data_IF_184945645526
#
_entry.id   IF_184945645526
#
_cell.length_a   1.000
_cell.length_b   1.000
_cell.length_c   1.000
_cell.angle_alpha   90.00
_cell.angle_beta   90.00
_cell.angle_gamma   90.00
#
_symmetry.space_group_name_H-M   'P 1'
#
loop_
_entity.id
_entity.type
_entity.pdbx_description
1 polymer ?
#
# COMPACT_ATOMS: atom_id res chain seq x y z
N UNK A 1 16.23 -24.78 -26.01
CA UNK A 1 17.23 -24.81 -24.64
C UNK A 1 17.36 -23.60 -24.00
N UNK A 2 17.98 -22.65 -25.16
CA UNK A 2 17.75 -20.94 -24.17
C UNK A 2 16.56 -20.95 -24.19
N UNK A 3 15.43 -20.42 -25.10
CA UNK A 3 14.49 -20.50 -25.04
C UNK A 3 13.84 -20.82 -23.53
N UNK A 4 13.85 -21.39 -22.94
CA UNK A 4 12.74 -22.37 -21.67
C UNK A 4 13.85 -20.79 -20.87
N UNK A 5 14.88 -20.75 -20.56
CA UNK A 5 15.65 -19.94 -19.71
C UNK A 5 15.25 -18.61 -19.83
N UNK A 6 14.92 -18.21 -21.15
CA UNK A 6 14.61 -16.63 -21.44
C UNK A 6 12.92 -16.10 -20.49
N UNK A 7 12.56 -17.33 -20.69
CA UNK A 7 11.03 -17.28 -20.52
C UNK A 7 10.90 -17.30 -19.24
N UNK A 8 11.51 -18.03 -18.44
CA UNK A 8 11.50 -18.28 -17.20
C UNK A 8 12.05 -16.72 -16.77
N UNK A 9 13.19 -15.85 -17.10
CA UNK A 9 13.35 -14.91 -16.78
C UNK A 9 12.31 -13.68 -17.07
N UNK A 10 11.65 -13.62 -17.82
CA UNK A 10 10.60 -12.79 -18.44
C UNK A 10 9.73 -13.20 -17.58
N UNK A 11 9.31 -14.45 -16.79
CA UNK A 11 8.41 -14.35 -15.39
C UNK A 11 8.71 -13.50 -14.54
N UNK A 12 9.93 -13.88 -14.00
CA UNK A 12 10.45 -13.52 -13.05
C UNK A 12 10.33 -11.99 -12.72
N UNK A 13 10.80 -11.03 -14.21
CA UNK A 13 10.85 -9.62 -14.25
C UNK A 13 9.45 -9.13 -14.11
N UNK A 14 8.45 -9.91 -14.27
CA UNK A 14 6.59 -9.20 -14.20
C UNK A 14 6.95 -9.22 -12.94
N UNK A 15 6.99 -9.98 -11.48
CA UNK A 15 6.60 -9.75 -10.25
C UNK A 15 6.87 -8.96 -9.58
N UNK A 16 6.31 -8.03 -8.83
CA UNK A 16 5.93 -6.70 -8.45
C UNK A 16 6.57 -7.16 -7.08
N UNK A 17 7.98 -6.27 -6.71
CA UNK A 17 8.61 -6.79 -5.40
C UNK A 17 8.47 -5.56 -4.90
N UNK A 18 8.86 -5.65 -3.06
CA UNK A 18 8.67 -4.32 -2.29
C UNK A 18 10.30 -4.54 -1.33
N UNK A 19 10.21 -3.35 -0.97
CA UNK A 19 11.83 -2.79 -0.14
C UNK A 19 11.77 -2.41 0.74
N UNK A 20 12.39 -2.30 1.90
CA UNK A 20 11.66 -1.81 2.97
C UNK A 20 12.47 0.15 2.98
N UNK A 21 11.89 0.97 3.32
CA UNK A 21 12.77 2.38 2.92
C UNK A 21 13.78 2.35 4.43
N UNK A 22 15.14 2.68 4.18
CA UNK A 22 15.83 2.95 5.67
C UNK A 22 15.29 4.22 6.45
N UNK A 23 14.90 3.98 7.58
CA UNK A 23 14.83 5.19 8.30
C UNK A 23 15.51 6.71 7.81
N UNK A 24 16.62 6.73 7.72
CA UNK A 24 17.39 7.61 7.28
C UNK A 24 17.10 8.38 5.86
N UNK A 25 16.43 8.09 5.10
CA UNK A 25 16.24 8.01 4.39
C UNK A 25 14.71 8.02 3.60
N UNK A 26 13.84 8.20 4.45
CA UNK A 26 12.14 8.19 4.81
C UNK A 26 11.98 9.42 3.90
N UNK A 27 11.85 10.53 4.64
CA UNK A 27 11.75 12.02 3.90
C UNK A 27 12.17 12.11 2.73
N UNK A 28 13.55 11.79 1.88
CA UNK A 28 14.17 12.18 1.28
C UNK A 28 12.99 11.12 -0.42
N UNK A 29 12.91 9.81 0.45
CA UNK A 29 11.57 9.21 -0.68
C UNK A 29 10.37 9.80 -0.59
N UNK A 30 9.68 10.43 0.46
CA UNK A 30 8.25 10.64 0.22
C UNK A 30 8.49 11.89 -0.61
N UNK A 31 9.46 12.74 -0.06
CA UNK A 31 9.45 14.18 -1.37
C UNK A 31 9.64 13.82 -2.40
N UNK A 32 10.62 13.23 -2.74
CA UNK A 32 11.03 12.94 -4.00
C UNK A 32 9.44 12.10 -5.02
N UNK A 33 8.69 11.07 -4.06
CA UNK A 33 7.62 10.45 -4.96
C UNK A 33 6.14 11.74 -4.67
N UNK A 34 5.73 12.21 -3.98
CA UNK A 34 4.62 12.71 -3.70
C UNK A 34 4.66 14.59 -3.26
N UNK A 35 6.52 15.23 -2.41
CA UNK A 35 6.27 16.03 -2.33
C UNK A 35 5.29 16.32 -1.18
N UNK A 36 5.25 17.56 -0.83
CA UNK A 36 4.86 18.17 0.33
C UNK A 36 3.47 17.62 0.60
N UNK A 37 2.75 17.17 -0.64
CA UNK A 37 1.42 16.71 -0.41
C UNK A 37 1.31 15.17 0.47
N UNK A 38 2.48 14.75 0.45
CA UNK A 38 2.89 13.40 1.49
C UNK A 38 2.14 13.91 2.87
N UNK A 39 2.88 14.86 3.43
CA UNK A 39 2.50 14.96 4.79
C UNK A 39 1.38 15.95 4.56
N UNK A 40 1.20 16.54 3.78
CA UNK A 40 -0.46 17.30 4.09
C UNK A 40 -1.56 16.31 3.99
N UNK A 41 -1.75 15.31 3.05
CA UNK A 41 -2.37 14.95 2.72
C UNK A 41 -2.41 13.41 2.65
N UNK A 42 -1.54 12.92 1.98
CA UNK A 42 -1.46 11.62 1.70
C UNK A 42 -1.13 10.13 3.31
N UNK A 43 -0.24 10.90 4.69
CA UNK A 43 -0.19 10.34 5.33
C UNK A 43 -1.36 10.46 6.38
N UNK A 44 -1.80 11.54 6.49
CA UNK A 44 -3.22 11.97 7.16
C UNK A 44 -4.06 10.86 6.96
N UNK A 45 -3.89 10.92 5.78
CA UNK A 45 -5.88 10.07 5.26
C UNK A 45 -5.27 8.75 5.23
N UNK A 46 -4.03 8.25 5.06
CA UNK A 46 -3.79 6.82 5.47
C UNK A 46 -3.68 6.65 6.63
N UNK A 47 -3.68 7.18 7.66
CA UNK A 47 -3.89 7.18 9.31
C UNK A 47 -5.11 7.15 9.68
N UNK A 48 -6.02 7.72 9.13
CA UNK A 48 -7.56 8.14 9.39
C UNK A 48 -8.32 6.42 8.54
N UNK A 49 -7.52 5.76 7.46
CA UNK A 49 -7.92 4.95 7.41
C UNK A 49 -7.87 4.09 7.84
N UNK A 50 -6.51 3.64 8.63
CA UNK A 50 -6.10 2.36 9.27
C UNK A 50 -6.83 2.41 11.20
N UNK A 51 -7.34 3.63 11.00
CA UNK A 51 -8.00 4.00 12.35
C UNK A 51 -9.38 3.19 12.06
N UNK A 52 -10.20 3.85 10.91
CA UNK A 52 -10.85 3.37 10.63
C UNK A 52 -11.55 1.92 10.34
N UNK A 53 -10.30 0.77 9.79
CA UNK A 53 -11.10 -0.01 9.59
C UNK A 53 -10.68 -1.02 10.38
N UNK A 54 -9.52 -0.93 11.39
CA UNK A 54 -9.30 -2.07 12.57
C UNK A 54 -9.55 -1.30 13.81
N UNK A 55 -10.04 -2.24 14.48
CA UNK A 55 -10.80 -1.56 15.70
C UNK A 55 -9.57 -1.79 16.86
N UNK A 56 -8.87 -2.36 16.78
CA UNK A 56 -7.81 -2.92 17.65
C UNK A 56 -6.61 -2.37 17.24
N UNK A 57 -6.26 -0.97 16.45
CA UNK A 57 -5.21 -0.42 16.20
C UNK A 57 -4.72 0.51 16.99
N UNK A 58 -3.32 0.17 17.15
CA UNK A 58 -2.64 0.79 18.48
C UNK A 58 -1.61 1.43 18.24
N UNK A 59 -1.26 2.09 16.93
CA UNK A 59 -0.69 3.49 16.74
C UNK A 59 0.86 3.28 17.09
N UNK A 60 1.01 2.18 16.85
CA UNK A 60 2.41 1.89 16.37
C UNK A 60 3.53 1.85 15.35
N UNK A 61 4.33 1.67 15.24
CA UNK A 61 5.36 2.23 14.41
C UNK A 61 4.99 2.06 13.09
N UNK A 62 5.44 2.93 11.85
CA UNK A 62 5.48 1.99 10.46
C UNK A 62 6.64 2.32 9.77
N UNK A 63 6.33 1.16 8.65
CA UNK A 63 7.26 1.41 8.13
C UNK A 63 7.10 1.54 6.70
N UNK A 64 8.10 2.10 5.59
CA UNK A 64 7.45 2.55 4.27
C UNK A 64 8.20 1.36 3.08
N UNK A 65 7.41 1.45 2.49
CA UNK A 65 7.81 0.18 1.34
C UNK A 65 8.40 1.24 0.05
N UNK A 66 8.99 0.77 -0.69
CA UNK A 66 9.13 1.13 -2.16
C UNK A 66 8.54 -0.36 -2.78
N UNK A 67 7.87 -0.06 -4.14
CA UNK A 67 7.66 -1.10 -4.76
C UNK A 67 8.69 -1.05 -6.49
N UNK A 68 8.67 -2.19 -6.71
CA UNK A 68 9.35 -2.16 -8.17
C UNK A 68 9.07 -1.58 -9.55
N UNK A 69 7.38 -1.44 -9.37
CA UNK A 69 6.73 -1.15 -9.94
C UNK A 69 6.85 0.64 -10.05
N UNK A 70 7.03 1.16 -8.92
CA UNK A 70 7.05 2.57 -8.90
C UNK A 70 6.13 3.15 -7.90
N UNK A 71 5.53 2.10 -7.02
CA UNK A 71 4.92 2.57 -6.03
C UNK A 71 5.10 2.53 -4.62
N UNK A 72 4.11 2.52 -3.77
CA UNK A 72 4.73 2.65 -2.43
C UNK A 72 3.32 2.68 -1.85
N UNK A 73 3.84 1.83 -0.39
CA UNK A 73 2.86 1.94 0.88
C UNK A 73 3.79 1.70 2.12
N UNK A 74 2.83 2.29 3.52
CA UNK A 74 3.42 2.30 4.80
C UNK A 74 2.50 1.51 5.36
N UNK A 75 3.20 0.78 6.35
CA UNK A 75 2.59 -0.24 6.72
C UNK A 75 3.01 -0.75 8.51
N UNK A 76 2.18 -0.63 9.46
CA UNK A 76 2.22 -1.18 11.02
C UNK A 76 3.43 -1.90 10.76
N UNK A 77 4.50 -1.54 11.91
CA UNK A 77 6.03 -2.43 12.13
C UNK A 77 5.18 -3.22 13.31
N UNK A 78 4.48 -4.79 13.46
CA UNK A 78 4.21 -4.95 14.66
C UNK A 78 3.51 -6.51 14.27
N UNK A 79 3.43 -7.17 16.22
CA UNK A 79 3.32 -8.78 15.42
C UNK A 79 1.52 -8.87 15.52
N UNK A 80 1.18 -8.07 16.20
CA UNK A 80 -0.36 -7.55 16.38
C UNK A 80 -0.96 -7.99 15.36
N UNK A 81 -2.36 -8.72 15.39
CA UNK A 81 -2.98 -9.21 14.40
C UNK A 81 -4.57 -8.72 14.88
N UNK A 82 -4.61 -7.49 13.65
CA UNK A 82 -5.61 -6.21 13.43
C UNK A 82 -7.00 -6.98 12.71
N UNK A 83 -7.85 -6.84 13.69
CA UNK A 83 -9.26 -6.61 13.73
C UNK A 83 -9.91 -6.11 12.65
N UNK A 84 -10.51 -5.99 11.23
CA UNK A 84 -10.59 -5.35 10.17
C UNK A 84 -12.00 -5.72 9.99
N UNK A 85 -12.57 -4.44 9.94
CA UNK A 85 -14.54 -4.30 9.10
C UNK A 85 -14.41 -3.20 8.10
N UNK A 86 -14.89 -3.62 6.89
CA UNK A 86 -15.42 -2.41 6.17
C UNK A 86 -16.37 -1.97 5.52
N UNK A 87 -17.23 -0.98 5.65
CA UNK A 87 -18.37 -1.27 5.04
C UNK A 87 -19.20 -1.79 3.84
N UNK A 88 -18.43 -2.13 3.27
CA UNK A 88 -18.27 -3.36 2.33
C UNK A 88 -18.78 -4.77 2.44
N UNK A 89 -18.93 -4.85 4.05
CA UNK A 89 -19.06 -6.15 4.83
C UNK A 89 -18.34 -7.06 5.19
N UNK A 90 -16.94 -6.65 4.68
CA UNK A 90 -15.56 -7.12 4.49
C UNK A 90 -15.36 -7.57 6.76
N UNK A 91 -15.21 -8.32 6.94
CA UNK A 91 -14.77 -8.65 8.61
C UNK A 91 -13.90 -10.04 8.77
N UNK A 92 -12.57 -9.49 9.30
CA UNK A 92 -11.72 -10.61 8.96
C UNK A 92 -10.18 -10.02 10.06
N UNK A 93 -9.23 -10.59 10.04
CA UNK A 93 -8.08 -10.14 10.44
C UNK A 93 -6.87 -10.07 9.52
N UNK A 94 -5.82 -9.51 10.15
CA UNK A 94 -5.42 -9.13 8.84
C UNK A 94 -3.51 -9.07 9.73
N UNK A 95 -2.35 -8.87 9.23
CA UNK A 95 -1.49 -8.73 10.15
C UNK A 95 -1.23 -7.52 9.68
N UNK A 96 -0.50 -5.83 10.22
CA UNK A 96 0.10 -4.95 10.00
C UNK A 96 0.43 -4.48 8.72
N UNK A 97 1.24 -5.92 8.03
CA UNK A 97 1.59 -5.31 6.44
C UNK A 97 0.02 -4.81 6.03
N UNK A 98 -0.61 -5.98 5.98
CA UNK A 98 -2.13 -6.14 5.45
C UNK A 98 -2.68 -5.25 5.38
N UNK A 99 -2.89 -5.13 6.51
CA UNK A 99 -3.64 -3.47 7.28
C UNK A 99 -3.32 -2.45 6.44
N UNK A 100 -1.93 -1.87 6.65
CA UNK A 100 -1.59 -1.08 6.14
C UNK A 100 -1.50 -0.38 3.97
N UNK A 101 -1.24 -1.72 3.62
CA UNK A 101 -1.54 -1.77 2.47
C UNK A 101 -2.76 -1.81 1.88
N UNK A 102 -3.18 -2.39 2.74
CA UNK A 102 -5.28 -1.71 2.59
C UNK A 102 -5.64 -0.08 3.13
N UNK A 103 -5.03 0.39 4.03
CA UNK A 103 -5.49 1.70 4.51
C UNK A 103 -4.83 2.17 3.23
N UNK A 104 -3.63 2.16 2.68
CA UNK A 104 -3.12 2.62 1.45
C UNK A 104 -4.04 2.56 0.25
N UNK A 105 -4.36 1.65 0.09
CA UNK A 105 -5.41 1.38 -1.01
C UNK A 105 -6.73 2.20 -1.34
N UNK A 106 -7.19 2.40 0.06
CA UNK A 106 -8.30 3.24 0.13
C UNK A 106 -7.89 4.62 -0.05
N UNK A 107 -6.51 4.93 0.65
CA UNK A 107 -6.15 6.49 0.84
C UNK A 107 -6.14 6.68 -0.66
N UNK A 108 -4.97 6.18 -1.60
CA UNK A 108 -5.05 6.28 -3.49
C UNK A 108 -6.63 6.80 -3.58
N UNK A 109 -7.44 5.47 -3.52
CA UNK A 109 -8.41 5.60 -4.34
C UNK A 109 -9.27 6.84 -4.01
N UNK A 110 -9.47 6.92 -2.50
CA UNK A 110 -10.33 8.38 -1.70
C UNK A 110 -9.03 9.65 -1.96
N UNK A 111 -8.07 9.81 -2.54
CA UNK A 111 -7.48 11.29 -2.75
C UNK A 111 -7.34 11.13 -4.59
N UNK A 112 -8.03 9.60 -5.18
CA UNK A 112 -7.67 10.01 -7.02
C UNK A 112 -9.01 10.78 -7.26
N UNK A 113 -10.09 11.04 -6.09
CA UNK A 113 -11.38 11.51 -6.63
C UNK A 113 -11.25 13.02 -6.13
N UNK A 114 -10.44 13.35 -5.97
CA UNK A 114 -10.17 15.01 -5.96
C UNK A 114 -9.98 16.05 -7.20
N UNK A 115 -9.39 16.76 -7.22
CA UNK A 115 -9.49 18.38 -7.36
C UNK A 115 -9.17 17.91 -9.38
N UNK A 116 -8.85 17.01 -9.31
CA UNK A 116 -8.10 16.94 -11.04
C UNK A 116 -6.79 17.89 -10.97
N UNK A 117 -6.44 17.67 -10.24
CA UNK A 117 -4.62 17.99 -10.24
C UNK A 117 -3.98 16.80 -10.30
N UNK A 118 -2.79 16.97 -10.52
CA UNK A 118 -1.57 16.53 -11.07
C UNK A 118 -1.16 15.33 -9.73
N UNK A 119 -1.50 15.77 -8.24
CA UNK A 119 -1.28 14.72 -7.42
C UNK A 119 -2.74 13.87 -7.40
N UNK A 120 -3.98 13.98 -7.84
CA UNK A 120 -4.94 13.10 -7.66
C UNK A 120 -4.40 12.41 -9.12
N UNK A 121 -4.34 12.76 -9.94
CA UNK A 121 -3.87 11.36 -11.19
C UNK A 121 -2.60 10.75 -10.83
N UNK A 122 -1.46 11.02 -9.95
CA UNK A 122 -0.40 10.11 -9.21
C UNK A 122 -0.83 9.59 -8.18
N UNK A 123 -2.16 9.60 -7.59
CA UNK A 123 -2.94 8.70 -6.56
C UNK A 123 -3.36 7.66 -7.38
N UNK A 124 -4.18 7.92 -8.52
CA UNK A 124 -4.80 6.86 -9.11
C UNK A 124 -3.45 5.98 -9.61
N UNK A 125 -2.82 6.38 -10.42
CA UNK A 125 -1.56 5.82 -10.65
C UNK A 125 -0.98 5.14 -9.48
N UNK A 126 -0.83 5.37 -8.31
CA UNK A 126 -0.31 4.76 -6.76
C UNK A 126 -1.49 3.37 -6.37
N UNK A 127 -2.58 3.72 -7.12
CA UNK A 127 -4.15 2.78 -6.68
C UNK A 127 -3.12 1.65 -7.27
N UNK A 128 -3.13 1.99 -8.58
CA UNK A 128 -3.40 0.62 -9.60
C UNK A 128 -1.67 -0.03 -9.59
N UNK A 129 -0.58 0.39 -9.04
CA UNK A 129 0.57 0.25 -8.94
C UNK A 129 0.65 -1.15 -7.77
N UNK A 130 -0.15 -0.09 -6.54
CA UNK A 130 -0.11 -1.08 -5.19
C UNK A 130 -1.23 -1.85 -5.48
N UNK A 131 -1.84 -2.54 -6.21
CA UNK A 131 -2.78 -3.30 -6.58
C UNK A 131 -2.24 -4.31 -7.19
N UNK A 132 -1.30 -3.85 -8.23
CA UNK A 132 -0.52 -4.76 -8.98
C UNK A 132 0.33 -5.74 -7.71
N UNK A 133 0.59 -4.85 -6.84
CA UNK A 133 1.95 -5.63 -5.97
C UNK A 133 0.54 -6.70 -4.73
N UNK A 134 -0.38 -6.40 -4.51
CA UNK A 134 -1.14 -6.86 -3.95
C UNK A 134 -1.76 -8.07 -4.01
N UNK A 135 -1.49 -8.08 -5.25
CA UNK A 135 -2.03 -9.86 -6.19
C UNK A 135 -1.12 -10.95 -6.05
N UNK A 136 0.18 -10.23 -5.91
CA UNK A 136 1.50 -11.52 -5.21
C UNK A 136 1.47 -11.31 -3.54
N UNK A 137 0.63 -10.75 -2.51
CA UNK A 137 0.60 -10.56 -1.38
C UNK A 137 0.15 -11.98 -0.62
N UNK A 138 0.37 -12.50 0.47
CA UNK A 138 0.14 -13.42 1.22
C UNK A 138 -1.29 -13.49 2.33
N UNK A 139 -1.73 -12.21 1.74
CA UNK A 139 -3.03 -12.15 2.21
C UNK A 139 -3.97 -11.21 1.07
N UNK A 140 -3.60 -12.01 -0.10
CA UNK A 140 -4.48 -11.12 -1.35
C UNK A 140 -5.94 -11.12 -0.78
N UNK A 141 -6.26 -12.49 -0.63
CA UNK A 141 -7.86 -12.90 -0.09
C UNK A 141 -8.46 -11.93 0.25
N UNK A 142 -8.01 -11.20 1.58
CA UNK A 142 -8.18 -10.26 3.10
C UNK A 142 -8.47 -9.47 2.02
N UNK A 143 -7.02 -8.48 1.54
CA UNK A 143 -7.12 -7.36 0.94
C UNK A 143 -7.89 -6.98 0.00
N UNK A 144 -7.82 -7.93 -1.06
CA UNK A 144 -9.04 -7.82 -1.89
C UNK A 144 -10.51 -7.88 -1.94
N UNK A 145 -11.11 -8.46 -0.45
CA UNK A 145 -12.34 -8.40 -0.10
C UNK A 145 -12.45 -7.49 0.60
N UNK A 146 -11.38 -6.74 1.52
CA UNK A 146 -12.26 -5.46 2.32
C UNK A 146 -11.90 -4.37 1.14
N UNK A 147 -11.12 -4.52 -0.36
CA UNK A 147 -11.60 -3.16 -1.05
C UNK A 147 -12.51 -3.13 -2.04
N UNK A 148 -12.81 -4.58 -2.38
CA UNK A 148 -14.33 -5.01 -3.08
C UNK A 148 -15.98 -4.54 -2.11
#
# INVERSE_FOLDING_TARGET
MNDTTQNTDDTSSDTVTSQIVPEASRMDTVDRLFGLRYVLQLEPTVFRFAESLADNYDYGYWQFHTLSNGGFYLAPRSDTVYNVSCDNGFDGQMTGDALGLTACLYAYSHLSFGDGSEFTELCANHYHWLREYAIGHREVRSIFRAID
#
